data_IF_057611563695
#
_entry.id   IF_057611563695
#
_cell.length_a   1.000
_cell.length_b   1.000
_cell.length_c   1.000
_cell.angle_alpha   90.00
_cell.angle_beta   90.00
_cell.angle_gamma   90.00
#
_symmetry.space_group_name_H-M   'P 1'
#
loop_
_entity.id
_entity.type
_entity.pdbx_description
1 polymer ?
#
# COMPACT_ATOMS: atom_id res chain seq x y z
N UNK A 1 27.02 -23.02 39.71
CA UNK A 1 28.27 -22.76 38.32
C UNK A 1 27.43 -21.59 37.63
N UNK A 2 27.58 -20.62 37.50
CA UNK A 2 27.15 -19.02 36.87
C UNK A 2 27.59 -18.82 35.70
N UNK A 3 26.91 -19.80 34.53
CA UNK A 3 27.16 -19.40 33.19
C UNK A 3 26.95 -17.61 32.79
N UNK A 4 27.91 -17.44 32.36
CA UNK A 4 27.93 -15.67 31.64
C UNK A 4 27.28 -15.80 30.34
N UNK A 5 26.27 -15.82 30.11
CA UNK A 5 25.45 -15.28 28.45
C UNK A 5 26.72 -14.57 27.39
N UNK A 6 26.93 -15.63 26.92
CA UNK A 6 27.96 -15.06 25.71
C UNK A 6 26.96 -14.02 24.74
N UNK A 7 27.45 -12.40 24.69
CA UNK A 7 27.43 -11.68 24.04
C UNK A 7 27.62 -11.78 22.12
N UNK A 8 26.44 -12.18 21.69
CA UNK A 8 26.84 -12.23 20.12
C UNK A 8 27.19 -10.41 19.30
N UNK A 9 27.57 -10.05 18.42
CA UNK A 9 28.23 -9.13 18.52
C UNK A 9 27.43 -8.50 17.21
N UNK A 10 26.44 -7.35 17.83
CA UNK A 10 25.33 -6.74 16.57
C UNK A 10 23.71 -7.02 16.73
N UNK A 11 23.82 -7.54 18.04
CA UNK A 11 22.31 -7.74 18.53
C UNK A 11 22.05 -7.12 19.88
N UNK A 12 21.68 -5.98 19.63
CA UNK A 12 21.31 -5.08 21.20
C UNK A 12 19.73 -5.69 21.69
N UNK A 13 20.14 -6.43 22.92
CA UNK A 13 18.54 -6.87 23.40
C UNK A 13 18.51 -5.84 24.36
N UNK A 14 17.13 -5.07 24.26
CA UNK A 14 16.95 -4.39 25.10
C UNK A 14 16.66 -5.32 26.98
N UNK A 15 17.40 -5.12 28.02
CA UNK A 15 17.16 -6.14 28.94
C UNK A 15 15.91 -5.32 30.00
N UNK A 16 14.35 -6.20 29.79
CA UNK A 16 13.12 -5.85 30.98
C UNK A 16 13.71 -7.08 31.83
N UNK A 17 14.43 -6.31 33.13
CA UNK A 17 14.49 -7.36 34.38
C UNK A 17 14.09 -6.69 35.17
N UNK A 18 12.57 -7.13 35.53
CA UNK A 18 12.43 -6.90 37.03
C UNK A 18 11.40 -8.10 37.67
N UNK A 19 11.34 -8.36 38.62
CA UNK A 19 10.92 -9.75 39.36
C UNK A 19 9.61 -10.10 39.50
N UNK A 20 9.34 -11.86 39.70
CA UNK A 20 8.20 -12.04 40.10
C UNK A 20 7.49 -11.29 41.42
N UNK A 21 6.62 -10.82 41.69
CA UNK A 21 5.96 -10.56 43.01
C UNK A 21 4.88 -11.44 43.40
N UNK A 22 5.01 -12.69 44.21
CA UNK A 22 4.04 -13.08 44.92
C UNK A 22 3.18 -12.55 45.94
N UNK A 23 1.78 -11.97 45.25
CA UNK A 23 1.22 -11.39 46.02
C UNK A 23 -0.27 -11.84 46.28
N UNK A 24 -0.58 -12.25 47.72
CA UNK A 24 -2.23 -13.05 48.10
C UNK A 24 -3.07 -12.20 47.29
N UNK A 25 -4.49 -12.85 47.47
CA UNK A 25 -5.89 -12.46 47.49
C UNK A 25 -5.77 -11.42 48.61
N UNK A 26 -6.30 -10.38 48.65
CA UNK A 26 -7.43 -9.84 49.19
C UNK A 26 -8.47 -9.97 49.13
N UNK A 27 -9.80 -10.63 49.40
CA UNK A 27 -11.40 -10.09 49.39
C UNK A 27 -11.40 -8.83 49.74
N UNK A 28 -11.58 -7.72 49.18
CA UNK A 28 -12.13 -6.27 48.81
C UNK A 28 -12.92 -5.78 47.77
N UNK A 29 -13.84 -5.67 47.46
CA UNK A 29 -14.55 -4.98 46.49
C UNK A 29 -13.59 -3.41 46.37
N UNK A 30 -13.06 -2.90 45.49
CA UNK A 30 -12.70 -1.65 44.98
C UNK A 30 -14.39 -0.84 43.95
N UNK A 31 -15.40 -0.23 44.85
CA UNK A 31 -16.22 0.85 44.25
C UNK A 31 -15.50 1.62 43.50
N UNK A 32 -15.48 1.15 41.90
CA UNK A 32 -15.11 1.81 40.76
C UNK A 32 -16.28 2.72 40.29
N UNK A 33 -16.12 4.11 40.92
CA UNK A 33 -16.75 5.37 40.50
C UNK A 33 -17.05 5.07 38.62
N UNK A 34 -17.83 4.85 38.09
CA UNK A 34 -17.93 4.84 36.49
C UNK A 34 -18.41 6.17 35.89
N UNK A 35 -16.87 6.70 35.66
CA UNK A 35 -16.76 7.71 35.44
C UNK A 35 -17.45 7.79 33.45
N UNK A 36 -18.10 8.59 33.02
CA UNK A 36 -19.29 8.69 31.88
C UNK A 36 -18.04 9.08 31.10
N UNK A 37 -17.36 8.06 30.12
CA UNK A 37 -16.98 8.11 29.18
C UNK A 37 -18.09 8.65 27.81
N UNK A 38 -17.29 9.74 27.28
CA UNK A 38 -17.90 10.06 25.72
C UNK A 38 -17.54 9.47 25.13
N UNK A 39 -18.52 8.21 24.74
CA UNK A 39 -18.42 7.55 23.56
C UNK A 39 -18.32 8.85 22.17
N UNK A 40 -17.21 9.05 21.22
CA UNK A 40 -17.40 10.12 20.15
C UNK A 40 -18.61 9.00 19.11
N UNK A 41 -20.04 9.82 18.88
CA UNK A 41 -20.85 9.32 17.94
C UNK A 41 -22.49 8.72 19.09
N UNK A 42 -21.80 8.52 19.94
CA UNK A 42 -23.64 8.43 21.18
C UNK A 42 -24.37 9.35 21.36
N UNK A 43 -25.19 9.78 20.21
CA UNK A 43 -26.40 11.02 20.47
C UNK A 43 -27.11 9.83 22.17
N UNK A 44 -27.57 10.63 23.36
CA UNK A 44 -27.73 10.15 24.46
C UNK A 44 -29.62 11.09 23.43
N UNK A 45 -30.33 10.13 24.07
CA UNK A 45 -31.92 11.04 23.92
C UNK A 45 -32.27 11.86 25.68
N UNK A 46 -32.31 13.20 25.47
CA UNK A 46 -33.11 13.94 26.02
C UNK A 46 -34.12 13.46 26.28
N UNK A 47 -34.43 12.91 27.64
CA UNK A 47 -36.22 12.97 28.00
C UNK A 47 -36.62 14.21 28.24
N UNK A 48 -37.35 14.66 27.04
CA UNK A 48 -38.02 15.70 26.81
C UNK A 48 -38.81 16.13 28.44
N UNK A 49 -38.69 17.60 28.65
CA UNK A 49 -39.75 18.51 29.79
C UNK A 49 -39.66 19.83 29.22
N UNK A 50 -41.05 19.65 29.39
CA UNK A 50 -42.05 20.97 29.54
C UNK A 50 -41.11 22.27 28.80
N UNK A 51 -42.41 22.51 27.29
CA UNK A 51 -42.31 23.97 26.80
C UNK A 51 -42.79 25.23 28.01
N UNK A 52 -41.85 25.67 27.01
CA UNK A 52 -41.97 27.30 27.46
C UNK A 52 -41.97 28.26 26.32
N UNK A 53 -42.91 29.35 26.41
CA UNK A 53 -42.98 29.85 25.38
C UNK A 53 -42.01 31.57 24.86
N UNK A 54 -41.94 31.45 23.88
CA UNK A 54 -40.89 32.07 23.55
C UNK A 54 -41.21 32.61 21.48
N UNK A 55 -41.60 33.70 21.34
CA UNK A 55 -41.88 34.59 19.70
C UNK A 55 -40.93 34.18 18.72
N UNK A 56 -41.57 33.58 17.58
CA UNK A 56 -40.44 33.27 16.64
C UNK A 56 -40.04 34.50 15.97
N UNK A 57 -38.46 34.63 16.16
CA UNK A 57 -37.53 35.53 15.57
C UNK A 57 -37.41 34.73 14.04
N UNK A 58 -37.84 35.39 13.18
CA UNK A 58 -37.68 34.51 11.53
C UNK A 58 -36.58 34.23 10.66
N UNK A 59 -36.59 32.72 10.92
CA UNK A 59 -35.33 32.04 10.17
C UNK A 59 -35.48 32.18 8.68
N UNK A 60 -34.66 32.58 8.16
CA UNK A 60 -34.95 32.92 6.29
C UNK A 60 -35.44 31.44 5.51
N UNK A 61 -36.65 31.31 5.28
CA UNK A 61 -37.58 30.68 4.84
C UNK A 61 -36.82 30.08 3.29
N UNK A 62 -36.01 29.03 3.42
CA UNK A 62 -35.79 28.11 2.33
C UNK A 62 -37.40 27.11 2.36
N UNK A 63 -38.02 27.65 1.98
CA UNK A 63 -39.10 26.71 1.24
C UNK A 63 -38.72 26.90 -0.08
N UNK A 64 -38.04 25.94 -0.33
CA UNK A 64 -38.25 25.13 -1.74
C UNK A 64 -37.87 23.48 -1.87
N UNK A 65 -39.18 23.08 -2.29
CA UNK A 65 -39.30 21.64 -1.97
C UNK A 65 -38.62 21.29 -3.26
N UNK A 66 -37.41 20.29 -3.09
CA UNK A 66 -37.24 19.18 -4.25
C UNK A 66 -38.30 18.49 -4.12
N UNK A 67 -39.52 18.74 -4.93
CA UNK A 67 -40.12 17.58 -5.25
C UNK A 67 -38.99 16.42 -6.07
N UNK A 68 -38.69 15.55 -5.54
CA UNK A 68 -38.15 14.52 -6.49
C UNK A 68 -39.56 13.55 -6.80
N UNK A 69 -39.64 13.94 -7.90
CA UNK A 69 -41.01 13.17 -8.24
C UNK A 69 -40.43 11.54 -7.32
N UNK A 70 -41.82 11.16 -6.94
CA UNK A 70 -41.63 9.73 -6.75
C UNK A 70 -40.86 8.70 -7.61
N UNK A 71 -39.72 8.61 -8.31
CA UNK A 71 -38.82 8.36 -9.29
C UNK A 71 -38.94 6.94 -8.62
N UNK A 72 -40.17 5.70 -9.39
CA UNK A 72 -41.13 4.88 -9.19
C UNK A 72 -40.10 4.30 -7.49
N UNK A 73 -40.47 4.46 -6.28
CA UNK A 73 -40.31 2.98 -5.15
C UNK A 73 -39.50 2.38 -5.95
N UNK A 74 -40.06 1.60 -6.59
CA UNK A 74 -38.92 0.52 -7.56
C UNK A 74 -38.07 0.79 -7.94
N UNK A 75 -38.05 1.96 -8.50
CA UNK A 75 -36.29 2.21 -8.57
C UNK A 75 -35.25 2.72 -7.39
N UNK A 76 -35.85 3.10 -6.47
CA UNK A 76 -35.30 3.43 -5.16
C UNK A 76 -34.72 1.93 -4.15
N UNK A 77 -36.03 0.72 -4.80
CA UNK A 77 -35.60 -0.50 -4.41
C UNK A 77 -35.22 -0.79 -5.27
N UNK A 78 -34.83 -1.13 -6.18
CA UNK A 78 -34.03 -1.46 -7.23
C UNK A 78 -32.39 -1.14 -7.40
N UNK A 79 -32.48 -0.04 -7.14
CA UNK A 79 -31.12 0.43 -6.84
C UNK A 79 -30.35 0.44 -5.19
N UNK A 80 -31.65 -0.19 -4.49
CA UNK A 80 -31.40 -0.64 -2.80
C UNK A 80 -30.71 -1.94 -2.94
N UNK A 81 -31.34 -2.63 -3.50
CA UNK A 81 -31.07 -4.09 -3.76
C UNK A 81 -29.66 -4.79 -4.37
N UNK A 82 -29.91 -3.58 -6.06
CA UNK A 82 -28.18 -3.59 -6.33
C UNK A 82 -27.19 -3.21 -5.22
N UNK A 83 -27.47 -2.13 -4.94
CA UNK A 83 -25.85 -1.91 -4.10
C UNK A 83 -25.65 -2.88 -2.71
N UNK A 84 -27.01 -3.66 -2.07
CA UNK A 84 -26.68 -4.10 -1.69
C UNK A 84 -25.99 -6.06 -1.69
N UNK A 85 -26.40 -6.41 -2.68
CA UNK A 85 -26.03 -7.54 -3.87
C UNK A 85 -24.52 -6.92 -3.86
N UNK A 86 -23.81 -5.84 -4.24
CA UNK A 86 -22.03 -5.42 -4.70
C UNK A 86 -22.08 -5.42 -3.57
N UNK A 87 -22.03 -4.79 -2.49
CA UNK A 87 -21.53 -5.00 -0.89
C UNK A 87 -21.63 -6.21 -0.27
N UNK A 88 -22.10 -7.04 -0.60
CA UNK A 88 -22.52 -8.68 -0.22
C UNK A 88 -21.54 -9.61 -1.11
N UNK A 89 -21.04 -9.58 -2.39
CA UNK A 89 -20.11 -9.47 -3.29
C UNK A 89 -18.87 -9.22 -2.58
N UNK A 90 -18.52 -7.82 -2.49
CA UNK A 90 -17.51 -7.15 -1.91
C UNK A 90 -17.10 -7.85 -0.71
N UNK A 91 -18.43 -8.25 0.27
CA UNK A 91 -17.63 -8.33 1.62
C UNK A 91 -17.58 -10.14 1.54
N UNK A 92 -17.85 -11.01 0.62
CA UNK A 92 -17.31 -12.20 0.54
C UNK A 92 -15.71 -12.37 0.01
N UNK A 93 -15.78 -11.69 -0.90
CA UNK A 93 -14.11 -11.33 -1.06
C UNK A 93 -13.14 -11.06 -0.13
N UNK A 94 -13.34 -10.46 0.76
CA UNK A 94 -12.87 -9.72 2.07
C UNK A 94 -12.66 -10.49 3.06
N UNK A 95 -13.95 -12.04 3.44
CA UNK A 95 -13.80 -12.62 3.75
C UNK A 95 -13.43 -13.41 3.44
N UNK A 96 -12.68 -13.90 2.07
CA UNK A 96 -12.20 -15.22 1.48
C UNK A 96 -10.41 -14.89 1.39
N UNK A 97 -10.04 -13.86 1.01
CA UNK A 97 -8.96 -12.85 1.42
C UNK A 97 -8.38 -12.57 3.05
N UNK A 98 -9.25 -12.40 4.03
CA UNK A 98 -8.71 -11.60 5.43
C UNK A 98 -9.17 -12.46 6.73
N UNK A 99 -10.23 -13.54 6.03
CA UNK A 99 -11.36 -14.20 6.72
C UNK A 99 -11.68 -13.29 8.23
N UNK A 100 -12.27 -14.16 9.26
CA UNK A 100 -12.52 -13.33 10.15
C UNK A 100 -11.96 -12.36 11.02
N UNK A 101 -11.01 -12.11 10.39
CA UNK A 101 -9.92 -10.96 10.71
C UNK A 101 -10.68 -9.38 10.38
N UNK A 102 -10.79 -9.82 8.93
CA UNK A 102 -11.62 -8.73 7.96
C UNK A 102 -12.41 -8.33 8.43
N UNK A 103 -13.68 -8.46 9.66
CA UNK A 103 -14.52 -7.61 10.44
C UNK A 103 -13.93 -7.04 11.85
N UNK A 104 -13.02 -7.32 12.15
CA UNK A 104 -12.39 -7.15 13.52
C UNK A 104 -11.37 -5.49 12.92
N UNK A 105 -11.13 -4.89 13.80
CA UNK A 105 -10.51 -3.58 13.61
C UNK A 105 -9.44 -3.99 13.51
N UNK A 106 -8.26 -3.62 12.88
CA UNK A 106 -6.66 -4.06 13.01
C UNK A 106 -6.49 -3.65 14.64
N UNK A 107 -5.62 -4.31 14.96
CA UNK A 107 -5.39 -4.50 16.43
C UNK A 107 -3.91 -3.76 16.41
N UNK A 108 -3.10 -3.31 15.35
CA UNK A 108 -1.96 -2.20 15.24
C UNK A 108 -2.95 -0.89 15.27
N UNK A 109 -1.96 0.12 15.47
CA UNK A 109 -2.75 1.73 15.42
C UNK A 109 -2.02 2.34 14.00
N UNK A 110 -3.05 2.88 13.54
CA UNK A 110 -3.21 3.68 12.55
C UNK A 110 -2.15 3.92 12.05
N UNK A 111 -1.56 3.76 11.22
CA UNK A 111 0.11 4.65 10.62
C UNK A 111 -0.25 5.90 10.39
N UNK A 112 0.70 6.71 10.26
CA UNK A 112 0.96 8.21 9.65
C UNK A 112 0.71 8.20 7.96
N UNK A 113 -0.84 8.84 7.33
CA UNK A 113 -0.70 8.42 5.96
C UNK A 113 0.52 8.57 5.59
N UNK A 114 1.01 9.92 4.91
CA UNK A 114 2.42 10.44 4.69
C UNK A 114 3.72 8.98 5.04
N UNK A 115 3.63 8.70 5.91
CA UNK A 115 4.62 7.70 5.59
C UNK A 115 4.13 6.52 4.97
N UNK A 116 3.27 5.88 5.35
CA UNK A 116 2.59 4.36 4.50
C UNK A 116 2.93 5.27 2.87
N UNK A 117 2.40 6.26 2.36
CA UNK A 117 2.03 6.30 1.00
C UNK A 117 3.88 7.08 0.68
N UNK A 118 4.84 7.67 1.49
CA UNK A 118 6.33 7.98 0.66
C UNK A 118 6.76 6.34 0.96
N UNK A 119 6.71 5.13 1.87
CA UNK A 119 6.93 3.82 2.00
C UNK A 119 6.44 2.92 0.65
N UNK A 120 5.60 3.16 0.19
CA UNK A 120 4.75 2.42 -0.68
C UNK A 120 5.58 2.31 -1.71
N UNK A 121 5.45 3.98 -2.31
CA UNK A 121 6.12 4.66 -3.50
C UNK A 121 7.50 4.08 -3.62
N UNK A 122 8.32 4.79 -2.60
CA UNK A 122 9.64 4.21 -2.15
C UNK A 122 10.18 2.48 -3.14
N UNK A 123 8.92 1.90 -2.62
CA UNK A 123 8.81 0.30 -2.33
C UNK A 123 8.79 -0.03 -3.58
N UNK A 124 8.18 0.09 -4.46
CA UNK A 124 7.82 0.53 -5.66
C UNK A 124 8.32 0.70 -6.78
N UNK A 125 8.83 1.78 -6.69
CA UNK A 125 9.86 2.31 -7.49
C UNK A 125 11.30 1.75 -7.29
N UNK A 126 11.34 1.28 -6.06
CA UNK A 126 13.00 0.24 -5.94
C UNK A 126 12.58 -1.20 -6.79
N UNK A 127 11.59 -2.07 -6.55
CA UNK A 127 11.56 -2.80 -7.27
C UNK A 127 11.37 -3.17 -8.27
N UNK A 128 10.77 -1.79 -9.16
CA UNK A 128 10.77 -1.45 -10.66
C UNK A 128 12.38 -0.81 -11.30
N UNK A 129 13.57 -0.48 -10.37
CA UNK A 129 14.87 -0.16 -10.48
C UNK A 129 15.56 -1.61 -10.36
N UNK A 130 15.32 -2.49 -9.40
CA UNK A 130 15.91 -3.75 -9.71
C UNK A 130 15.30 -4.41 -10.60
N UNK A 131 14.30 -4.90 -11.28
CA UNK A 131 13.82 -5.44 -12.22
C UNK A 131 14.38 -5.01 -13.57
N UNK A 132 14.57 -3.79 -13.68
CA UNK A 132 15.05 -2.77 -14.81
C UNK A 132 16.77 -3.39 -15.31
N UNK A 133 17.08 -3.24 -13.70
CA UNK A 133 18.76 -4.05 -13.72
C UNK A 133 18.61 -5.04 -13.72
N UNK A 134 18.36 -5.64 -12.87
CA UNK A 134 18.38 -7.60 -13.67
C UNK A 134 18.48 -8.04 -14.72
N UNK A 135 17.01 -7.59 -15.68
CA UNK A 135 17.16 -8.11 -17.14
C UNK A 135 18.44 -7.05 -18.20
N UNK A 136 18.57 -5.89 -17.70
CA UNK A 136 19.78 -5.52 -18.49
C UNK A 136 20.80 -6.45 -18.52
N UNK A 137 21.21 -6.57 -17.31
CA UNK A 137 22.35 -7.42 -17.23
C UNK A 137 22.40 -8.99 -17.62
N UNK A 138 20.98 -9.46 -17.68
CA UNK A 138 20.96 -10.76 -18.33
C UNK A 138 20.80 -10.57 -20.31
N UNK A 139 20.20 -9.39 -20.17
CA UNK A 139 20.96 -8.75 -21.78
C UNK A 139 22.12 -8.99 -22.57
N UNK A 140 22.81 -8.20 -21.18
CA UNK A 140 24.17 -7.78 -21.75
C UNK A 140 25.01 -9.24 -21.37
N UNK A 141 25.06 -10.12 -20.89
CA UNK A 141 25.22 -11.30 -20.64
C UNK A 141 24.87 -12.36 -21.63
N UNK A 142 23.85 -12.20 -22.40
CA UNK A 142 22.95 -12.72 -23.63
C UNK A 142 24.27 -12.31 -24.55
N UNK A 143 23.86 -11.57 -24.98
CA UNK A 143 25.10 -10.24 -26.11
C UNK A 143 26.64 -10.54 -26.01
N UNK A 144 26.99 -10.58 -24.85
CA UNK A 144 28.34 -11.26 -24.69
C UNK A 144 28.93 -13.11 -25.27
N UNK A 145 28.01 -13.87 -24.77
CA UNK A 145 27.51 -14.89 -25.28
C UNK A 145 27.58 -14.86 -26.64
N UNK A 146 26.95 -14.08 -27.54
CA UNK A 146 26.74 -14.32 -28.61
C UNK A 146 27.76 -13.95 -29.50
N UNK A 147 28.55 -12.80 -28.88
CA UNK A 147 29.70 -12.27 -29.44
C UNK A 147 30.86 -13.24 -29.50
N UNK A 148 31.03 -13.79 -27.80
CA UNK A 148 32.18 -15.08 -28.10
C UNK A 148 31.60 -16.12 -29.00
N UNK A 149 30.55 -16.42 -29.54
CA UNK A 149 30.23 -17.71 -30.06
C UNK A 149 30.80 -17.27 -31.54
N UNK A 150 30.91 -16.03 -31.88
CA UNK A 150 30.99 -15.93 -33.22
C UNK A 150 32.62 -15.93 -33.69
N UNK A 151 33.38 -14.93 -32.56
CA UNK A 151 34.65 -15.27 -32.25
C UNK A 151 35.49 -16.38 -32.43
N UNK A 152 34.71 -17.41 -31.62
CA UNK A 152 35.32 -18.69 -31.61
C UNK A 152 34.64 -19.31 -33.04
N UNK A 153 34.30 -19.29 -34.06
CA UNK A 153 33.85 -19.92 -35.51
C UNK A 153 34.53 -19.11 -36.68
N UNK A 154 35.11 -18.17 -36.15
CA UNK A 154 36.50 -17.61 -36.69
C UNK A 154 38.01 -18.19 -37.14
N UNK A 155 38.33 -18.79 -35.65
CA UNK A 155 39.30 -19.37 -35.57
C UNK A 155 39.62 -20.44 -36.05
N UNK A 156 38.70 -21.34 -36.45
CA UNK A 156 38.68 -23.08 -37.05
C UNK A 156 38.49 -22.75 -38.45
N UNK A 157 38.53 -21.87 -39.41
CA UNK A 157 38.67 -20.93 -40.95
C UNK A 157 39.64 -20.62 -41.39
N UNK A 158 40.73 -20.42 -40.74
CA UNK A 158 41.33 -19.59 -40.78
C UNK A 158 42.97 -19.73 -40.94
N UNK A 159 43.32 -20.87 -41.16
CA UNK A 159 45.05 -20.92 -42.32
C UNK A 159 45.25 -21.04 -43.42
N UNK A 160 45.23 -19.69 -43.78
CA UNK A 160 45.98 -18.84 -44.58
C UNK A 160 46.09 -17.25 -44.53
N UNK A 161 47.29 -17.02 -44.44
CA UNK A 161 46.88 -15.41 -44.38
C UNK A 161 48.03 -14.81 -45.75
N UNK A 162 47.30 -13.63 -46.36
CA UNK A 162 48.14 -13.09 -47.07
C UNK A 162 48.16 -11.65 -46.15
N UNK A 163 48.78 -11.05 -46.16
CA UNK A 163 49.81 -9.39 -45.09
C UNK A 163 49.40 -8.36 -45.96
N UNK A 164 49.42 -7.38 -45.20
CA UNK A 164 49.40 -5.93 -46.05
C UNK A 164 47.53 -5.70 -46.04
N UNK A 165 47.53 -4.12 -45.57
CA UNK A 165 48.55 -2.88 -45.22
C UNK A 165 47.35 -2.27 -44.56
N UNK A 166 47.94 -1.19 -43.41
CA UNK A 166 47.56 -0.07 -42.70
C UNK A 166 47.61 1.43 -43.63
N UNK A 167 46.11 1.95 -43.69
CA UNK A 167 46.51 3.54 -43.44
C UNK A 167 45.48 4.07 -42.45
N UNK A 168 46.04 5.09 -41.79
CA UNK A 168 45.82 5.63 -40.93
C UNK A 168 45.16 7.02 -41.28
N UNK A 169 43.55 7.79 -41.06
CA UNK A 169 43.07 8.68 -41.19
C UNK A 169 42.10 8.84 -40.53
N UNK A 170 42.00 10.59 -39.86
CA UNK A 170 41.52 11.03 -38.93
C UNK A 170 39.63 11.47 -39.31
N UNK A 171 39.84 11.52 -37.82
CA UNK A 171 38.64 12.93 -37.17
C UNK A 171 37.23 13.24 -38.43
N UNK A 172 36.36 13.11 -37.88
CA UNK A 172 35.56 14.20 -37.29
C UNK A 172 34.14 14.15 -36.51
N UNK A 173 33.53 14.93 -36.16
CA UNK A 173 32.82 15.06 -34.93
C UNK A 173 31.07 15.37 -35.57
N UNK A 174 30.06 15.02 -34.99
CA UNK A 174 28.98 15.74 -34.29
C UNK A 174 28.02 15.58 -35.04
N UNK A 175 26.59 15.02 -35.26
CA UNK A 175 25.25 15.26 -35.42
C UNK A 175 24.16 14.26 -35.02
N UNK A 176 23.58 14.71 -34.11
CA UNK A 176 21.78 15.24 -33.83
C UNK A 176 21.38 13.83 -33.82
N UNK A 177 20.49 13.96 -32.11
CA UNK A 177 19.18 14.45 -31.79
C UNK A 177 18.53 12.96 -32.36
N UNK A 178 17.85 12.11 -31.19
CA UNK A 178 16.30 11.48 -31.04
C UNK A 178 15.42 11.42 -32.12
N UNK A 179 15.14 10.03 -32.60
CA UNK A 179 14.20 9.62 -33.15
C UNK A 179 13.36 8.34 -32.43
N UNK A 180 12.30 9.19 -31.08
CA UNK A 180 11.57 8.27 -30.44
C UNK A 180 10.45 7.55 -31.31
N UNK A 181 10.53 6.31 -32.02
CA UNK A 181 9.23 5.78 -32.69
C UNK A 181 8.21 5.27 -31.55
N UNK A 182 7.19 5.65 -31.89
CA UNK A 182 6.15 5.52 -30.63
C UNK A 182 5.01 5.32 -31.71
N UNK A 183 4.64 4.38 -31.94
CA UNK A 183 3.76 3.85 -32.99
C UNK A 183 3.90 1.77 -33.07
N UNK A 184 3.19 1.30 -32.50
CA UNK A 184 1.42 1.15 -33.07
C UNK A 184 1.19 0.31 -31.96
N UNK A 185 0.11 1.11 -30.78
CA UNK A 185 -1.03 0.42 -30.44
C UNK A 185 -2.14 0.68 -31.73
N UNK A 186 -2.72 -0.87 -32.41
CA UNK A 186 -4.03 -0.44 -32.71
C UNK A 186 -4.68 -2.08 -33.04
N UNK A 187 -6.13 -1.91 -32.28
CA UNK A 187 -6.95 -3.35 -32.57
C UNK A 187 -6.68 -4.69 -31.67
#
# INVERSE_FOLDING_TARGET
MNGKPQLIPGIVRKATVNKPTTISMPTGAPSVKLQKGIIPGSIRPIAAKTCVNTKPVAAPNISAASVHPISSIDQLTNQAVEEILRETKLGKLRAEQHGATAWRPCPLRKTNKHFLNRTLISAVHHNDRVKKKTTRRSRLKLSELVRNEKDEELDDAGSSSPKVKRPDTATDSDSSKAVVNLIEDSD
#
